data_IF_286606447289
#
_entry.id   IF_286606447289
#
_cell.length_a   1.000
_cell.length_b   1.000
_cell.length_c   1.000
_cell.angle_alpha   90.00
_cell.angle_beta   90.00
_cell.angle_gamma   90.00
#
_symmetry.space_group_name_H-M   'P 1'
#
loop_
_entity.id
_entity.type
_entity.pdbx_description
1 polymer ?
#
# COMPACT_ATOMS: atom_id res chain seq x y z
N UNK A 1 -2.90 36.80 -3.35
CA UNK A 1 -2.01 35.92 -3.52
C UNK A 1 -2.35 34.51 -3.09
N UNK A 2 -2.26 33.60 -3.72
CA UNK A 2 -2.31 32.17 -3.15
C UNK A 2 -1.38 31.35 -2.27
N UNK A 3 -1.53 30.16 -1.52
CA UNK A 3 -0.78 29.68 -0.63
C UNK A 3 0.01 28.70 -1.54
N UNK A 4 1.39 28.49 -1.80
CA UNK A 4 2.32 27.79 -2.37
C UNK A 4 2.72 27.15 -1.52
N UNK A 5 3.03 25.55 -2.06
CA UNK A 5 4.17 24.66 -0.76
C UNK A 5 5.07 24.44 -1.84
N UNK A 6 6.30 24.69 -1.38
CA UNK A 6 7.67 24.18 -2.02
C UNK A 6 7.63 22.82 -1.99
N UNK A 7 7.44 22.05 -1.18
CA UNK A 7 7.43 20.39 -1.31
C UNK A 7 6.43 19.77 -2.17
N UNK A 8 5.41 20.50 -2.88
CA UNK A 8 4.30 19.57 -3.93
C UNK A 8 4.69 19.12 -4.03
N UNK A 9 5.61 18.93 -5.67
CA UNK A 9 5.75 18.37 -6.19
C UNK A 9 6.77 17.10 -5.66
N UNK A 10 7.15 16.76 -4.29
CA UNK A 10 7.49 15.91 -3.66
C UNK A 10 6.71 14.95 -2.71
N UNK A 11 5.38 16.17 -2.56
CA UNK A 11 4.69 15.44 -1.91
C UNK A 11 3.22 14.22 -2.79
N UNK A 12 3.44 14.93 -4.23
CA UNK A 12 2.91 14.62 -5.53
C UNK A 12 3.32 13.18 -6.34
N UNK A 13 4.99 12.98 -5.91
CA UNK A 13 5.49 11.73 -5.90
C UNK A 13 5.36 10.78 -4.84
N UNK A 14 5.31 11.33 -3.50
CA UNK A 14 4.90 10.37 -2.67
C UNK A 14 3.52 9.59 -3.46
N UNK A 15 2.71 10.41 -3.13
CA UNK A 15 1.08 9.98 -3.47
C UNK A 15 1.37 9.02 -4.98
N UNK A 16 1.65 9.25 -5.71
CA UNK A 16 2.11 8.11 -6.92
C UNK A 16 2.67 6.89 -6.76
N UNK A 17 3.99 7.09 -5.47
CA UNK A 17 4.54 5.66 -5.22
C UNK A 17 3.85 5.07 -4.00
N UNK A 18 2.47 6.31 -3.53
CA UNK A 18 2.04 4.54 -2.51
C UNK A 18 1.38 3.47 -3.54
N UNK A 19 0.49 4.68 -4.47
CA UNK A 19 -0.04 4.05 -5.19
C UNK A 19 0.27 2.58 -6.32
N UNK A 20 1.52 3.08 -7.05
CA UNK A 20 2.46 2.24 -7.35
C UNK A 20 2.34 0.97 -6.27
N UNK A 21 3.06 0.97 -5.01
CA UNK A 21 3.21 -0.11 -4.04
C UNK A 21 1.61 -0.74 -3.48
N UNK A 22 0.73 0.00 -3.75
CA UNK A 22 -0.59 -1.10 -3.19
C UNK A 22 -0.97 -1.95 -4.27
N UNK A 23 -1.00 -1.71 -5.73
CA UNK A 23 -0.69 -1.83 -6.76
C UNK A 23 -0.19 -3.77 -6.73
N UNK A 24 1.33 -2.95 -6.21
CA UNK A 24 2.22 -4.11 -6.52
C UNK A 24 2.31 -4.77 -5.34
N UNK A 25 1.63 -4.70 -4.03
CA UNK A 25 1.42 -5.63 -3.16
C UNK A 25 0.22 -6.38 -3.60
N UNK A 26 -0.75 -5.85 -4.10
CA UNK A 26 -2.31 -6.42 -4.06
C UNK A 26 -1.65 -7.76 -5.45
N UNK A 27 -1.08 -7.62 -6.34
CA UNK A 27 -0.33 -8.45 -7.35
C UNK A 27 0.53 -9.50 -6.60
N UNK A 28 1.04 -8.95 -5.97
CA UNK A 28 1.89 -10.10 -5.01
C UNK A 28 1.10 -11.14 -4.08
N UNK A 29 -0.12 -10.30 -3.38
CA UNK A 29 -0.62 -11.18 -2.11
C UNK A 29 -1.89 -11.63 -3.62
N UNK A 30 -1.62 -11.69 -4.77
CA UNK A 30 -3.00 -12.36 -5.21
C UNK A 30 -1.96 -13.68 -6.30
N UNK A 31 -0.63 -13.58 -6.49
CA UNK A 31 0.18 -14.73 -7.08
C UNK A 31 0.46 -15.75 -5.36
N UNK A 32 0.61 -15.01 -4.09
CA UNK A 32 0.73 -15.96 -2.66
C UNK A 32 -0.75 -16.63 -2.78
N UNK A 33 -1.77 -16.08 -2.94
CA UNK A 33 -3.03 -16.84 -3.16
C UNK A 33 -3.22 -18.15 -4.15
N UNK A 34 -3.03 -17.70 -5.29
CA UNK A 34 -2.51 -18.81 -6.54
C UNK A 34 -2.35 -19.81 -6.07
N UNK A 35 -0.89 -19.48 -5.46
CA UNK A 35 -0.01 -20.49 -5.12
C UNK A 35 -0.11 -21.60 -4.11
N UNK A 36 -0.57 -20.96 -3.07
CA UNK A 36 -1.56 -21.59 -2.10
C UNK A 36 -2.27 -22.78 -2.61
N UNK A 37 -3.61 -21.86 -3.33
CA UNK A 37 -4.21 -22.22 -4.47
C UNK A 37 -3.77 -24.04 -5.03
N UNK A 38 -2.56 -23.69 -5.82
CA UNK A 38 -2.35 -24.60 -6.15
C UNK A 38 -1.87 -26.03 -5.15
N UNK A 39 -0.75 -25.45 -4.28
CA UNK A 39 -0.19 -26.94 -3.39
C UNK A 39 -1.74 -27.35 -2.84
N UNK A 40 -2.77 -26.23 -2.50
CA UNK A 40 -3.48 -27.32 -2.08
C UNK A 40 -4.43 -28.16 -2.74
N UNK A 41 -4.70 -28.18 -3.90
CA UNK A 41 -4.95 -29.54 -5.43
C UNK A 41 -3.96 -30.35 -4.99
N UNK A 42 -2.47 -29.97 -5.41
CA UNK A 42 -1.97 -30.97 -5.43
C UNK A 42 -2.01 -32.00 -4.09
N UNK A 43 -2.25 -31.61 -2.98
CA UNK A 43 -1.86 -31.91 -1.66
C UNK A 43 -3.10 -33.18 -1.58
N UNK A 44 -4.39 -32.64 -2.25
CA UNK A 44 -5.65 -33.40 -2.23
C UNK A 44 -5.57 -34.47 -3.55
N UNK A 45 -4.80 -34.32 -4.54
CA UNK A 45 -4.60 -35.34 -5.63
C UNK A 45 -3.93 -35.58 -5.06
N UNK A 46 -2.65 -35.73 -4.37
CA UNK A 46 -1.72 -36.65 -3.73
C UNK A 46 -2.28 -38.03 -2.77
N UNK A 47 -3.01 -36.97 -1.89
CA UNK A 47 -4.12 -37.77 -0.76
C UNK A 47 -4.93 -39.00 -1.43
N UNK A 48 -5.91 -38.54 -2.50
CA UNK A 48 -6.51 -39.57 -2.86
C UNK A 48 -5.90 -40.33 -3.77
N UNK A 49 -4.65 -40.33 -4.44
CA UNK A 49 -3.77 -41.13 -4.98
C UNK A 49 -3.32 -42.23 -4.39
N UNK A 50 -2.96 -42.12 -2.94
CA UNK A 50 -2.44 -42.77 -1.61
C UNK A 50 -4.05 -43.35 -1.41
N UNK A 51 -5.05 -42.86 -1.10
CA UNK A 51 -5.96 -43.51 -0.66
C UNK A 51 -6.53 -44.67 -1.63
N UNK A 52 -6.43 -44.08 -2.98
CA UNK A 52 -6.88 -45.21 -3.88
C UNK A 52 -5.55 -46.32 -4.00
N UNK A 53 -4.67 -46.27 -3.62
CA UNK A 53 -3.53 -46.79 -4.42
C UNK A 53 -3.56 -48.21 -2.31
N UNK A 54 -3.82 -47.94 -1.13
CA UNK A 54 -4.31 -48.63 -0.22
C UNK A 54 -5.33 -49.21 -0.74
N UNK A 55 -6.54 -48.98 -0.86
CA UNK A 55 -7.31 -49.67 -1.47
C UNK A 55 -7.40 -50.61 -2.54
N UNK A 56 -6.85 -50.51 -3.53
CA UNK A 56 -6.03 -51.48 -4.13
C UNK A 56 -5.37 -52.28 -4.08
N UNK A 57 -4.06 -51.76 -3.30
CA UNK A 57 -3.64 -53.05 -2.58
C UNK A 57 -4.12 -53.78 -1.83
N UNK A 58 -5.46 -53.37 -0.99
CA UNK A 58 -5.90 -54.71 -0.12
C UNK A 58 -6.82 -55.66 -0.74
N UNK A 59 -6.71 -55.61 -2.24
CA UNK A 59 -7.32 -56.16 -3.35
C UNK A 59 -7.01 -57.08 -4.18
N UNK A 60 -5.39 -56.73 -3.74
CA UNK A 60 -4.22 -57.57 -4.72
C UNK A 60 -4.13 -57.09 -6.13
N UNK A 61 -2.94 -55.61 -6.13
CA UNK A 61 -3.10 -54.83 -7.52
C UNK A 61 -1.55 -55.34 -8.44
N UNK A 62 -1.55 -55.22 -9.21
CA UNK A 62 -0.40 -55.33 -10.48
C UNK A 62 0.76 -54.42 -10.08
N UNK A 63 2.16 -55.59 -9.71
CA UNK A 63 2.98 -54.40 -9.51
C UNK A 63 3.26 -53.52 -10.41
N UNK A 64 2.93 -53.49 -11.41
CA UNK A 64 3.22 -52.32 -12.72
C UNK A 64 1.90 -50.96 -12.36
N UNK A 65 1.14 -51.30 -11.86
CA UNK A 65 -0.44 -50.35 -11.15
C UNK A 65 0.51 -49.68 -10.10
N UNK A 66 0.85 -50.71 -9.39
CA UNK A 66 1.81 -50.10 -7.51
C UNK A 66 2.75 -49.03 -8.01
N UNK A 67 3.61 -49.89 -8.90
CA UNK A 67 5.28 -48.88 -9.27
C UNK A 67 4.27 -47.50 -9.66
N UNK A 68 3.54 -47.24 -10.57
CA UNK A 68 2.83 -46.05 -11.28
C UNK A 68 2.21 -45.35 -10.50
N UNK A 69 1.68 -45.93 -9.75
CA UNK A 69 0.62 -44.80 -8.53
C UNK A 69 2.13 -44.38 -7.72
N UNK A 70 3.13 -44.99 -7.17
CA UNK A 70 4.17 -44.59 -5.79
C UNK A 70 4.55 -43.70 -6.99
N UNK A 71 5.07 -43.68 -8.25
CA UNK A 71 5.52 -42.35 -8.66
C UNK A 71 5.43 -41.64 -9.23
N UNK A 72 3.79 -41.79 -8.94
CA UNK A 72 2.49 -40.07 -9.38
C UNK A 72 3.04 -39.45 -8.09
N UNK A 73 3.10 -40.45 -6.70
CA UNK A 73 2.77 -39.73 -5.41
C UNK A 73 3.96 -39.28 -4.87
N UNK A 74 5.49 -40.07 -5.66
CA UNK A 74 6.27 -39.30 -5.45
C UNK A 74 6.55 -37.87 -5.99
N UNK A 75 6.21 -38.15 -7.53
CA UNK A 75 6.59 -36.60 -8.34
C UNK A 75 5.47 -35.37 -7.65
N UNK A 76 4.44 -35.90 -7.16
CA UNK A 76 3.42 -35.22 -6.49
C UNK A 76 4.20 -34.51 -4.97
N UNK A 77 4.77 -35.45 -4.56
CA UNK A 77 5.56 -34.90 -3.24
C UNK A 77 6.39 -33.71 -3.56
N UNK A 78 7.53 -34.25 -4.65
CA UNK A 78 8.27 -32.94 -5.47
C UNK A 78 8.02 -31.84 -5.81
N UNK A 79 6.82 -31.72 -6.63
CA UNK A 79 6.36 -30.68 -6.91
C UNK A 79 5.64 -29.71 -5.29
N UNK A 80 5.13 -30.29 -4.51
CA UNK A 80 4.71 -29.87 -3.19
C UNK A 80 5.96 -28.98 -2.64
N UNK A 81 7.27 -29.64 -2.47
CA UNK A 81 8.02 -29.30 -1.79
C UNK A 81 8.76 -27.80 -2.59
N UNK A 82 9.10 -27.83 -4.25
CA UNK A 82 8.71 -26.90 -5.07
C UNK A 82 8.46 -25.92 -4.66
N UNK A 83 6.67 -26.39 -5.22
CA UNK A 83 5.91 -24.86 -4.15
C UNK A 83 5.67 -24.19 -3.18
N UNK A 84 6.32 -25.09 -2.14
CA UNK A 84 6.05 -24.71 -0.86
C UNK A 84 7.63 -23.76 -0.80
N UNK A 85 8.21 -23.68 -1.03
CA UNK A 85 9.42 -22.97 -1.43
C UNK A 85 9.42 -21.77 -2.16
N UNK A 86 8.60 -21.58 -3.44
CA UNK A 86 8.13 -20.59 -3.94
C UNK A 86 6.99 -20.14 -2.83
N UNK A 87 6.19 -20.46 -2.32
CA UNK A 87 5.35 -20.13 -1.50
C UNK A 87 6.14 -19.14 0.02
N UNK A 88 6.87 -19.72 0.66
CA UNK A 88 7.96 -18.83 1.27
C UNK A 88 8.47 -17.56 0.43
N UNK A 89 8.94 -17.96 -1.06
CA UNK A 89 9.69 -16.37 -1.43
C UNK A 89 8.51 -15.51 -1.60
N UNK A 90 7.34 -15.96 -2.38
CA UNK A 90 6.34 -15.08 -2.67
C UNK A 90 6.04 -13.86 -1.29
N UNK A 91 5.77 -14.95 -0.36
CA UNK A 91 5.36 -14.46 1.03
C UNK A 91 6.25 -13.33 1.61
N UNK A 92 7.65 -13.48 1.65
CA UNK A 92 8.60 -12.63 2.29
C UNK A 92 8.43 -11.58 1.35
N UNK A 93 7.92 -11.81 -0.48
CA UNK A 93 8.32 -10.56 -0.98
C UNK A 93 6.85 -9.42 -0.93
N UNK A 94 5.77 -10.46 -0.24
CA UNK A 94 4.49 -9.96 -0.08
C UNK A 94 4.94 -8.65 1.24
N UNK A 95 5.86 -9.15 2.33
CA UNK A 95 6.02 -8.56 3.70
C UNK A 95 7.01 -7.70 3.30
N UNK A 96 8.13 -7.80 2.08
CA UNK A 96 8.69 -6.77 1.56
C UNK A 96 7.98 -5.40 1.32
N UNK A 97 7.31 -5.56 0.40
CA UNK A 97 6.11 -4.79 0.06
C UNK A 97 5.36 -3.89 1.15
N UNK A 98 4.94 -4.77 1.80
CA UNK A 98 3.73 -4.05 2.98
C UNK A 98 5.03 -3.40 3.46
N UNK A 99 5.79 -3.78 4.20
CA UNK A 99 6.77 -2.81 5.18
C UNK A 99 7.18 -1.42 4.16
N UNK A 100 7.58 -1.39 2.71
CA UNK A 100 7.39 -0.40 2.02
C UNK A 100 6.42 0.51 1.90
N UNK A 101 5.30 -0.14 1.17
CA UNK A 101 3.90 0.63 1.75
C UNK A 101 4.14 1.64 2.93
N UNK A 102 4.12 1.06 4.12
CA UNK A 102 3.96 1.35 5.25
C UNK A 102 4.95 2.83 5.40
N UNK A 103 6.31 2.65 4.85
CA UNK A 103 7.48 3.69 5.33
C UNK A 103 6.94 4.50 3.86
N UNK A 104 6.25 4.54 2.93
CA UNK A 104 6.22 5.79 2.11
C UNK A 104 4.29 6.47 2.60
N UNK A 105 3.87 5.44 3.39
CA UNK A 105 2.75 5.96 3.98
C UNK A 105 3.54 7.00 4.63
N UNK A 106 4.32 6.85 5.48
CA UNK A 106 4.32 7.37 6.86
C UNK A 106 5.16 8.70 6.32
N UNK A 107 5.89 8.74 5.09
CA UNK A 107 6.63 9.85 5.10
C UNK A 107 5.57 10.99 4.09
N UNK A 108 4.75 10.61 3.48
CA UNK A 108 3.68 11.00 2.59
C UNK A 108 2.73 11.67 4.02
N UNK A 109 2.33 11.39 4.85
CA UNK A 109 1.66 12.02 6.07
C UNK A 109 2.55 13.05 6.91
N UNK A 110 4.15 12.89 6.80
CA UNK A 110 4.84 14.25 6.92
C UNK A 110 4.75 15.24 6.53
N UNK A 111 4.92 14.48 4.99
CA UNK A 111 4.56 15.83 4.69
C UNK A 111 3.42 16.49 4.17
N UNK A 112 2.17 15.76 4.38
CA UNK A 112 0.89 16.40 4.33
C UNK A 112 0.43 16.97 5.49
N UNK A 113 1.38 16.50 6.98
CA UNK A 113 1.02 17.74 8.24
C UNK A 113 1.99 18.86 8.11
N UNK A 114 3.21 18.55 7.17
CA UNK A 114 3.82 19.75 6.98
C UNK A 114 3.37 20.58 6.30
N UNK A 115 2.95 20.66 5.30
CA UNK A 115 1.66 21.50 4.50
C UNK A 115 1.11 22.18 5.31
N UNK A 116 -0.09 21.21 5.67
CA UNK A 116 -0.89 21.61 6.53
C UNK A 116 -0.82 22.89 7.74
N UNK A 117 0.80 22.64 8.07
CA UNK A 117 1.00 23.45 9.54
C UNK A 117 1.49 25.02 8.66
N UNK A 118 1.76 24.91 7.38
CA UNK A 118 2.43 26.00 6.61
C UNK A 118 1.24 26.77 6.20
N UNK A 119 -0.18 26.06 5.92
CA UNK A 119 -1.10 26.45 5.26
C UNK A 119 -2.04 27.33 6.34
N UNK A 120 -2.20 26.79 7.64
CA UNK A 120 -2.41 27.78 8.65
C UNK A 120 -1.84 29.05 9.02
N UNK A 121 -0.09 28.93 8.91
CA UNK A 121 0.63 29.93 8.81
C UNK A 121 0.14 30.89 8.50
N UNK A 122 0.48 30.70 6.91
CA UNK A 122 -0.44 31.31 5.69
C UNK A 122 -1.56 32.09 5.94
N UNK A 123 -2.52 31.25 5.80
CA UNK A 123 -3.71 32.17 6.13
C UNK A 123 -3.93 33.32 7.48
N UNK A 124 -3.42 32.79 8.56
CA UNK A 124 -2.82 33.79 9.81
C UNK A 124 -1.98 34.64 9.82
N UNK A 125 -1.47 35.14 8.79
CA UNK A 125 -0.37 36.09 8.14
C UNK A 125 -1.10 36.95 7.21
N UNK A 126 -2.20 36.17 6.64
CA UNK A 126 -2.87 37.15 5.35
C UNK A 126 -4.04 37.69 6.46
N UNK A 127 -4.64 36.68 7.28
CA UNK A 127 -5.53 37.59 8.59
C UNK A 127 -5.12 39.01 8.96
N UNK A 128 -3.70 39.00 9.72
CA UNK A 128 -3.22 39.92 10.02
C UNK A 128 -2.70 40.96 8.94
N UNK A 129 -2.55 41.11 7.95
CA UNK A 129 -2.19 42.04 7.08
C UNK A 129 -3.19 42.55 6.87
N UNK A 130 -4.47 41.82 6.52
CA UNK A 130 -6.12 42.47 6.49
C UNK A 130 -6.44 43.48 7.69
N UNK A 131 -6.64 42.75 8.95
CA UNK A 131 -6.76 43.30 10.02
C UNK A 131 -5.95 44.83 10.00
N UNK A 132 -4.68 44.77 9.52
CA UNK A 132 -3.76 45.90 9.54
C UNK A 132 -3.99 46.86 8.39
N UNK A 133 -4.52 46.17 7.20
CA UNK A 133 -4.81 47.37 6.18
C UNK A 133 -5.55 47.94 7.04
N UNK A 134 -7.08 47.11 7.15
CA UNK A 134 -8.20 48.26 7.79
C UNK A 134 -8.00 49.00 8.73
N UNK A 135 -6.97 48.84 9.95
CA UNK A 135 -7.06 49.98 10.53
C UNK A 135 -6.36 51.10 9.99
N UNK A 136 -5.14 50.77 9.16
CA UNK A 136 -4.56 52.01 8.15
C UNK A 136 -5.79 53.00 7.84
N UNK A 137 -6.45 52.18 7.12
CA UNK A 137 -7.25 52.88 6.62
C UNK A 137 -8.16 53.45 7.28
N UNK A 138 -8.74 52.86 8.35
CA UNK A 138 -9.70 53.93 9.29
C UNK A 138 -9.31 54.96 10.49
N UNK A 139 -7.80 54.88 10.38
CA UNK A 139 -6.83 56.29 10.81
C UNK A 139 -6.97 57.16 9.53
N UNK A 140 -6.79 56.54 8.42
CA UNK A 140 -6.64 57.59 7.59
C UNK A 140 -7.77 58.26 7.33
N UNK A 141 -8.95 57.36 7.55
CA UNK A 141 -10.55 58.12 7.00
C UNK A 141 -10.68 59.17 8.20
N UNK A 142 -10.41 59.17 9.89
CA UNK A 142 -10.51 59.59 10.90
C UNK A 142 -9.69 60.85 10.97
N UNK A 143 -8.46 60.39 10.44
CA UNK A 143 -7.35 61.78 10.01
C UNK A 143 -7.99 62.69 9.13
N UNK A 144 -8.47 62.25 8.01
CA UNK A 144 -9.24 63.63 6.90
C UNK A 144 -10.34 64.00 7.65
N UNK A 145 -11.45 63.31 8.46
CA UNK A 145 -12.68 63.87 8.71
C UNK A 145 -12.21 64.95 9.93
N UNK A 146 -11.31 64.90 10.80
CA UNK A 146 -10.75 65.70 11.86
C UNK A 146 -10.36 66.81 10.78
N UNK A 147 -9.47 66.87 10.17
CA UNK A 147 -8.92 67.74 8.82
C UNK A 147 -10.23 68.80 8.43
N UNK A 148 -11.41 68.13 8.30
CA UNK A 148 -11.85 69.14 7.76
C UNK A 148 -12.83 69.83 8.16
N UNK A 149 -12.86 69.58 9.73
CA UNK A 149 -13.91 70.27 10.97
C UNK A 149 -12.96 71.37 11.74
N UNK A 150 -11.42 70.79 10.90
CA UNK A 150 -10.37 72.40 11.72
C UNK A 150 -10.30 73.53 10.81
N UNK A 151 -11.06 73.21 9.70
CA UNK A 151 -10.71 74.56 8.44
C UNK A 151 -12.55 75.25 8.54
N UNK A 152 -12.96 74.54 8.88
CA UNK A 152 -14.23 75.52 9.13
C UNK A 152 -14.75 76.56 10.32
#
# INVERSE_FOLDING_TARGET
MGFSFSLQALLNWKRNLEDLSQMRLAEKARKLRLTEEQLERLRQERSSCEEALKRLSSLGIGAAEFLLYKAFSERRGEDLLAGKERRKEIAQEVERERAYLLSVMKEKKVLERLKEKRQKAFEREMERKETKAHDDLTVMRYRRGIRRDRSS
#
